data_IF_072199396766
#
_entry.id   IF_072199396766
#
_cell.length_a   1.000
_cell.length_b   1.000
_cell.length_c   1.000
_cell.angle_alpha   90.00
_cell.angle_beta   90.00
_cell.angle_gamma   90.00
#
_symmetry.space_group_name_H-M   'P 1'
#
loop_
_entity.id
_entity.type
_entity.pdbx_description
1 polymer ?
#
# COMPACT_ATOMS: atom_id res chain seq x y z
N UNK A 1 -22.31 5.87 6.76
CA UNK A 1 -22.45 5.34 5.52
C UNK A 1 -24.25 4.90 5.17
N UNK A 2 -25.22 4.78 6.68
CA UNK A 2 -26.02 4.29 6.45
C UNK A 2 -26.94 5.00 5.50
N UNK A 3 -27.13 6.24 6.02
CA UNK A 3 -27.82 7.22 4.87
C UNK A 3 -27.91 7.44 3.92
N UNK A 4 -26.99 7.55 3.06
CA UNK A 4 -26.45 6.92 1.56
C UNK A 4 -27.16 6.11 0.98
N UNK A 5 -26.79 4.75 1.73
CA UNK A 5 -27.07 3.31 1.07
C UNK A 5 -29.04 3.47 0.94
N UNK A 6 -29.56 3.93 2.08
CA UNK A 6 -30.41 4.02 2.29
C UNK A 6 -31.60 4.75 0.98
N UNK A 7 -30.79 5.74 0.78
CA UNK A 7 -31.11 6.68 -0.17
C UNK A 7 -31.60 5.66 -1.56
N UNK A 8 -29.95 4.87 -1.67
CA UNK A 8 -29.86 4.46 -2.61
C UNK A 8 -30.44 3.41 -2.86
N UNK A 9 -30.96 1.91 -1.86
CA UNK A 9 -32.25 1.10 -1.82
C UNK A 9 -33.11 1.12 -2.07
N UNK A 10 -33.86 2.55 -1.23
CA UNK A 10 -35.23 2.41 -1.43
C UNK A 10 -35.46 3.89 -1.88
N UNK A 11 -34.91 4.44 -3.08
CA UNK A 11 -35.28 5.66 -3.80
C UNK A 11 -34.30 5.42 -5.26
N UNK A 12 -33.59 4.98 -5.53
CA UNK A 12 -32.61 4.46 -6.33
C UNK A 12 -31.83 5.61 -6.27
N UNK A 13 -30.79 5.91 -5.16
CA UNK A 13 -29.96 7.63 -5.14
C UNK A 13 -31.03 8.80 -5.64
N UNK A 14 -32.21 9.30 -5.99
CA UNK A 14 -32.81 10.06 -6.01
C UNK A 14 -32.99 10.74 -4.64
N UNK A 15 -32.50 12.05 -4.79
CA UNK A 15 -33.73 13.24 -3.75
C UNK A 15 -34.46 12.04 -2.55
N UNK A 16 -34.46 11.80 -1.57
CA UNK A 16 -35.65 10.98 -0.78
C UNK A 16 -36.01 12.06 0.43
N UNK A 17 -37.03 11.82 1.23
CA UNK A 17 -37.37 12.98 1.96
C UNK A 17 -37.22 12.23 2.84
N UNK A 18 -36.77 13.04 4.39
CA UNK A 18 -35.89 12.70 5.38
C UNK A 18 -36.38 11.81 6.23
N UNK A 19 -38.27 12.14 6.54
CA UNK A 19 -39.02 11.01 6.97
C UNK A 19 -39.00 9.50 6.51
N UNK A 20 -38.89 9.69 4.66
CA UNK A 20 -38.71 8.17 4.48
C UNK A 20 -37.32 7.25 4.69
N UNK A 21 -36.59 7.89 4.77
CA UNK A 21 -35.34 7.69 4.81
C UNK A 21 -34.93 7.05 6.45
N UNK A 22 -35.68 8.10 7.61
CA UNK A 22 -35.67 7.61 8.58
C UNK A 22 -36.52 5.82 8.69
N UNK A 23 -37.83 6.00 7.91
CA UNK A 23 -38.55 4.50 8.12
C UNK A 23 -37.85 3.84 7.30
N UNK A 24 -37.22 4.03 6.16
CA UNK A 24 -36.11 2.64 5.39
C UNK A 24 -35.00 2.36 6.39
N UNK A 25 -34.24 3.14 7.71
CA UNK A 25 -33.67 2.62 8.21
C UNK A 25 -34.19 2.29 9.96
N UNK A 26 -35.49 2.05 9.54
CA UNK A 26 -36.03 1.42 10.80
C UNK A 26 -36.14 2.61 12.46
N UNK A 27 -35.54 3.68 11.93
CA UNK A 27 -35.61 4.78 13.12
C UNK A 27 -36.85 6.22 13.14
N UNK A 28 -37.03 6.55 14.38
CA UNK A 28 -38.60 7.41 14.74
C UNK A 28 -37.34 8.23 14.06
N UNK A 29 -38.07 9.31 12.80
CA UNK A 29 -37.54 10.94 12.33
C UNK A 29 -37.65 11.78 13.24
N UNK A 30 -37.79 11.70 14.72
CA UNK A 30 -37.74 12.76 15.94
C UNK A 30 -36.52 12.30 16.53
N UNK A 31 -36.16 10.81 16.52
CA UNK A 31 -34.21 10.55 17.50
C UNK A 31 -33.45 11.68 17.22
N UNK A 32 -32.71 11.57 18.19
CA UNK A 32 -31.40 11.82 18.10
C UNK A 32 -30.33 11.55 17.60
N UNK A 33 -30.35 9.82 17.80
CA UNK A 33 -29.41 9.32 16.90
C UNK A 33 -29.86 9.21 15.21
N UNK A 34 -31.31 9.44 14.88
CA UNK A 34 -31.17 10.16 13.46
C UNK A 34 -31.28 11.19 12.84
N UNK A 35 -31.38 12.50 13.66
CA UNK A 35 -30.34 13.58 13.70
C UNK A 35 -28.90 13.56 13.22
N UNK A 36 -28.40 12.91 14.35
CA UNK A 36 -26.57 12.69 14.18
C UNK A 36 -26.27 11.94 13.07
N UNK A 37 -26.95 10.58 12.54
CA UNK A 37 -26.30 10.12 11.40
C UNK A 37 -26.75 11.06 10.00
N UNK A 38 -27.82 11.70 10.00
CA UNK A 38 -27.96 12.88 9.15
C UNK A 38 -26.98 13.59 8.78
N UNK A 39 -25.83 14.50 9.91
CA UNK A 39 -25.54 15.00 10.35
C UNK A 39 -24.16 14.59 9.93
N UNK A 40 -23.66 13.04 10.18
CA UNK A 40 -22.70 12.61 9.98
C UNK A 40 -22.35 12.52 8.47
N UNK A 41 -23.66 12.17 7.78
CA UNK A 41 -23.36 11.64 6.59
C UNK A 41 -22.76 13.09 5.26
N UNK A 42 -24.05 14.26 6.51
CA UNK A 42 -23.55 15.17 5.22
C UNK A 42 -21.73 15.69 5.53
N UNK A 43 -21.43 15.48 6.74
CA UNK A 43 -19.80 15.78 7.73
C UNK A 43 -19.14 15.14 6.87
N UNK A 44 -19.13 14.00 6.22
CA UNK A 44 -18.30 12.98 5.50
C UNK A 44 -18.65 13.26 4.02
N UNK A 45 -19.23 14.10 3.96
CA UNK A 45 -19.47 14.84 2.43
C UNK A 45 -20.53 13.38 1.34
N UNK A 46 -21.37 12.48 2.14
CA UNK A 46 -21.45 11.70 1.29
C UNK A 46 -22.90 11.78 0.75
N UNK A 47 -23.72 12.53 1.69
CA UNK A 47 -25.23 13.28 1.03
C UNK A 47 -25.01 15.05 0.96
N UNK A 48 -26.32 15.47 1.12
CA UNK A 48 -26.58 16.63 0.66
C UNK A 48 -27.75 17.31 1.72
N UNK A 49 -27.78 18.34 2.01
CA UNK A 49 -29.05 18.30 3.27
C UNK A 49 -29.08 18.42 4.55
N UNK A 50 -29.33 18.74 5.37
CA UNK A 50 -29.15 18.64 7.09
C UNK A 50 -30.56 17.93 7.76
N UNK A 51 -30.62 17.76 8.68
CA UNK A 51 -31.80 17.28 9.59
C UNK A 51 -32.87 18.36 9.61
N UNK A 52 -32.77 19.51 8.92
CA UNK A 52 -33.90 20.61 8.74
C UNK A 52 -34.72 19.87 7.42
N UNK A 53 -34.00 19.53 6.40
CA UNK A 53 -34.29 19.72 4.91
C UNK A 53 -34.96 18.46 4.74
N UNK A 54 -36.08 18.75 4.08
CA UNK A 54 -37.05 18.09 3.72
C UNK A 54 -36.98 16.52 2.88
N UNK A 55 -35.72 16.95 1.85
CA UNK A 55 -35.05 15.79 1.22
C UNK A 55 -33.43 16.00 1.65
N UNK A 56 -32.82 15.12 1.22
CA UNK A 56 -31.47 14.41 1.30
C UNK A 56 -31.50 13.90 0.26
N UNK A 57 -30.29 14.33 -0.13
CA UNK A 57 -29.90 14.02 -1.86
C UNK A 57 -28.32 13.15 -1.83
N UNK A 58 -27.83 12.36 -2.66
CA UNK A 58 -26.47 12.00 -2.43
C UNK A 58 -25.46 12.61 -3.53
N UNK A 59 -24.39 13.05 -2.60
CA UNK A 59 -22.96 13.90 -3.35
C UNK A 59 -23.15 12.65 -4.34
N UNK A 60 -21.94 13.19 -5.39
CA UNK A 60 -20.97 12.41 -6.25
C UNK A 60 -20.01 10.92 -5.43
N UNK A 61 -19.85 11.77 -4.12
CA UNK A 61 -18.99 10.46 -3.58
C UNK A 61 -19.91 10.17 -2.58
N UNK A 62 -21.51 10.31 -2.78
CA UNK A 62 -22.16 9.41 -2.10
C UNK A 62 -22.87 8.20 -2.99
N UNK A 63 -23.00 8.76 -4.31
CA UNK A 63 -23.10 8.07 -5.88
C UNK A 63 -22.14 6.62 -5.48
N UNK A 64 -20.47 7.64 -5.68
CA UNK A 64 -19.63 6.34 -5.55
C UNK A 64 -19.37 5.13 -4.03
N UNK A 65 -20.09 5.46 -3.47
CA UNK A 65 -19.78 4.84 -2.26
C UNK A 65 -21.16 3.53 -2.61
N UNK A 66 -22.18 3.72 -3.09
CA UNK A 66 -23.42 3.35 -2.92
C UNK A 66 -23.74 2.48 -3.81
N UNK A 67 -23.03 2.88 -5.33
CA UNK A 67 -22.94 2.27 -6.78
C UNK A 67 -21.47 2.25 -7.40
N UNK A 68 -20.40 1.82 -6.32
CA UNK A 68 -19.31 2.00 -7.04
C UNK A 68 -18.88 0.97 -8.42
N UNK A 69 -18.23 1.06 -9.08
CA UNK A 69 -17.56 0.32 -10.21
C UNK A 69 -16.68 -0.49 -9.94
N UNK A 70 -16.10 -0.27 -8.60
CA UNK A 70 -15.19 -1.50 -8.28
C UNK A 70 -14.96 -1.04 -6.49
N UNK A 71 -14.06 -2.23 -5.94
CA UNK A 71 -14.20 -2.26 -4.74
C UNK A 71 -12.69 -0.91 -4.75
N UNK A 72 -12.12 -0.48 -5.67
CA UNK A 72 -11.10 0.46 -5.46
C UNK A 72 -11.80 1.87 -5.34
N UNK A 73 -12.76 2.01 -6.11
CA UNK A 73 -13.65 3.04 -6.29
C UNK A 73 -14.94 3.54 -4.85
N UNK A 74 -15.13 2.54 -4.41
CA UNK A 74 -15.74 2.29 -3.18
C UNK A 74 -14.93 2.94 -1.79
N UNK A 75 -13.28 2.45 -1.80
CA UNK A 75 -12.66 2.58 -1.01
C UNK A 75 -12.50 3.97 -1.10
N UNK A 76 -11.72 4.50 -2.07
CA UNK A 76 -11.53 5.76 -2.37
C UNK A 76 -12.71 7.08 -1.75
N UNK A 77 -13.61 6.31 -2.47
CA UNK A 77 -15.20 7.45 -1.82
C UNK A 77 -14.93 7.52 -0.36
N UNK A 78 -14.18 6.36 0.58
CA UNK A 78 -14.73 6.11 2.06
C UNK A 78 -13.55 7.00 2.49
N UNK A 79 -12.21 7.09 1.51
CA UNK A 79 -11.18 7.53 1.93
C UNK A 79 -11.38 9.00 1.73
N UNK A 80 -11.54 9.49 0.95
CA UNK A 80 -11.97 10.83 0.95
C UNK A 80 -13.05 11.38 1.64
N UNK A 81 -14.13 10.84 1.64
CA UNK A 81 -15.13 10.84 3.37
C UNK A 81 -14.34 11.20 4.64
N UNK A 82 -13.54 10.30 4.72
CA UNK A 82 -12.72 10.30 6.02
C UNK A 82 -11.68 11.75 6.25
N UNK A 83 -10.93 11.93 4.75
CA UNK A 83 -10.12 13.51 4.62
C UNK A 83 -10.77 14.60 4.62
N UNK A 84 -12.10 14.17 4.62
CA UNK A 84 -13.15 16.12 4.47
C UNK A 84 -13.13 16.52 6.12
N UNK A 85 -12.87 15.33 6.85
CA UNK A 85 -13.25 16.16 8.09
C UNK A 85 -11.76 16.81 8.35
N UNK A 86 -11.48 17.95 8.70
CA UNK A 86 -10.36 18.66 8.89
C UNK A 86 -9.55 18.01 10.07
N UNK A 87 -10.36 17.74 10.88
CA UNK A 87 -9.58 17.54 12.30
C UNK A 87 -8.81 15.87 12.17
N UNK A 88 -9.55 15.29 11.26
CA UNK A 88 -8.92 13.82 10.59
C UNK A 88 -7.67 13.99 9.98
N UNK A 89 -7.97 15.07 8.45
CA UNK A 89 -7.04 15.19 7.37
C UNK A 89 -5.93 15.76 8.19
N UNK A 90 -5.67 16.57 9.50
CA UNK A 90 -4.73 17.41 10.15
C UNK A 90 -3.92 16.03 10.98
N UNK A 91 -4.36 15.58 11.82
CA UNK A 91 -3.80 14.07 12.22
C UNK A 91 -3.10 12.97 11.40
N UNK A 92 -3.72 12.95 9.82
CA UNK A 92 -3.47 12.18 8.59
C UNK A 92 -2.13 12.58 8.66
N UNK A 93 -2.32 13.82 7.92
CA UNK A 93 -0.68 14.60 7.60
C UNK A 93 0.33 14.64 8.68
N UNK A 94 -0.23 14.94 9.81
CA UNK A 94 0.87 15.53 10.84
C UNK A 94 1.72 13.93 11.05
N UNK A 95 0.84 12.37 11.18
CA UNK A 95 1.46 11.68 11.23
C UNK A 95 1.72 10.50 10.37
N UNK A 96 1.95 11.44 8.78
CA UNK A 96 2.22 10.67 7.89
C UNK A 96 3.29 9.68 8.06
N UNK A 97 3.70 8.35 7.51
CA UNK A 97 4.81 7.99 7.54
C UNK A 97 5.03 7.40 9.17
N UNK A 98 4.52 8.04 9.90
CA UNK A 98 4.73 7.76 11.50
C UNK A 98 3.83 7.23 12.26
N UNK A 99 4.32 6.37 13.06
CA UNK A 99 3.58 5.85 14.23
C UNK A 99 2.43 6.74 15.23
N UNK A 100 1.30 6.38 15.34
CA UNK A 100 0.61 6.91 16.27
C UNK A 100 0.65 6.75 17.70
N UNK A 101 0.77 7.69 18.58
CA UNK A 101 0.70 7.64 19.95
C UNK A 101 0.19 6.61 20.46
N UNK A 102 0.12 6.06 21.58
CA UNK A 102 -1.10 5.09 22.64
C UNK A 102 -1.84 6.36 22.83
N UNK A 103 -2.80 5.26 22.94
CA UNK A 103 -4.64 6.11 22.92
C UNK A 103 -4.50 7.33 24.07
N UNK A 104 -3.90 7.29 24.67
CA UNK A 104 -4.12 8.05 25.99
C UNK A 104 -3.17 9.11 25.19
N UNK A 105 -1.99 9.09 25.13
CA UNK A 105 -1.29 9.79 24.24
C UNK A 105 -1.90 10.71 23.47
N UNK A 106 -2.14 10.02 22.26
CA UNK A 106 -3.36 10.63 21.08
C UNK A 106 -4.01 11.32 21.48
N UNK A 107 -5.17 10.95 22.57
CA UNK A 107 -6.31 11.99 23.07
C UNK A 107 -5.64 13.27 23.77
N UNK A 108 -4.13 13.40 24.62
CA UNK A 108 -3.47 14.61 25.27
C UNK A 108 -3.10 15.01 24.03
N UNK A 109 -2.72 14.69 22.79
CA UNK A 109 -2.57 15.55 21.54
C UNK A 109 -3.76 16.35 20.85
N UNK A 110 -4.95 15.85 20.75
CA UNK A 110 -6.11 16.24 20.66
C UNK A 110 -6.70 17.36 21.34
N UNK A 111 -6.13 17.19 22.99
CA UNK A 111 -6.56 18.39 23.87
C UNK A 111 -5.78 19.50 23.29
N UNK A 112 -5.14 19.66 22.60
CA UNK A 112 -3.96 20.82 23.12
C UNK A 112 -3.45 21.34 21.35
N UNK A 113 -3.21 22.50 21.24
CA UNK A 113 -3.00 22.69 20.01
C UNK A 113 -2.09 22.38 18.88
N UNK A 114 -2.42 22.08 17.86
CA UNK A 114 -3.72 22.59 16.86
C UNK A 114 -4.80 22.62 17.11
N UNK A 115 -5.25 21.60 17.65
CA UNK A 115 -6.60 20.52 17.14
C UNK A 115 -7.38 21.47 18.66
N UNK A 116 -7.34 21.29 19.48
CA UNK A 116 -8.16 21.86 20.83
C UNK A 116 -9.15 20.80 21.18
N UNK A 117 -9.72 20.28 20.54
CA UNK A 117 -10.78 19.15 20.84
C UNK A 117 -10.88 19.21 22.39
N UNK A 118 -12.10 19.62 22.99
CA UNK A 118 -12.65 19.51 24.37
C UNK A 118 -12.47 18.28 24.67
N UNK A 119 -11.98 18.12 25.76
CA UNK A 119 -11.68 17.35 26.99
C UNK A 119 -12.66 15.68 26.87
N UNK A 120 -14.13 15.98 26.69
CA UNK A 120 -14.93 14.94 27.03
C UNK A 120 -15.51 14.18 25.69
N UNK A 121 -15.17 14.84 24.19
CA UNK A 121 -14.98 14.30 23.12
C UNK A 121 -13.45 13.94 22.68
N UNK A 122 -12.56 14.00 23.19
CA UNK A 122 -10.99 13.91 23.03
C UNK A 122 -10.79 12.38 22.70
N UNK A 123 -11.22 11.30 23.82
CA UNK A 123 -11.21 9.94 23.60
C UNK A 123 -11.96 9.03 22.47
N UNK A 124 -13.07 9.70 22.42
CA UNK A 124 -14.23 9.39 20.92
C UNK A 124 -13.65 9.36 19.73
N UNK A 125 -13.23 10.92 19.49
CA UNK A 125 -12.45 11.50 18.65
C UNK A 125 -11.01 10.69 17.87
N UNK A 126 -10.47 10.31 19.03
CA UNK A 126 -9.03 9.32 18.86
C UNK A 126 -9.70 8.02 18.69
N UNK A 127 -10.45 7.12 19.13
CA UNK A 127 -10.98 5.74 18.90
C UNK A 127 -11.43 5.65 17.27
N UNK A 128 -12.59 7.14 17.10
CA UNK A 128 -13.34 6.87 14.92
C UNK A 128 -11.97 7.40 14.58
N UNK A 129 -10.99 8.00 15.26
CA UNK A 129 -9.72 8.43 13.83
C UNK A 129 -8.97 6.90 13.68
N UNK A 130 -8.79 6.27 14.79
CA UNK A 130 -7.99 5.23 14.72
C UNK A 130 -8.82 3.71 14.06
N UNK A 131 -10.46 3.62 14.20
CA UNK A 131 -11.13 2.65 13.69
C UNK A 131 -11.36 3.22 12.34
N UNK A 132 -11.49 4.07 12.33
CA UNK A 132 -12.28 4.55 10.97
C UNK A 132 -10.98 4.38 9.30
N UNK A 133 -9.39 5.24 10.00
CA UNK A 133 -8.85 5.14 9.35
C UNK A 133 -8.17 3.87 9.46
N UNK A 134 -7.96 2.81 10.19
CA UNK A 134 -7.91 1.41 10.25
C UNK A 134 -8.68 0.51 8.60
N UNK A 135 -10.20 1.00 8.88
CA UNK A 135 -11.13 0.39 8.45
C UNK A 135 -11.32 0.94 6.70
N UNK A 136 -10.33 2.33 6.45
CA UNK A 136 -9.78 2.43 5.03
C UNK A 136 -8.94 2.40 4.81
N UNK A 137 -8.07 1.92 5.48
CA UNK A 137 -6.50 1.25 4.82
C UNK A 137 -5.37 2.79 5.17
N UNK A 138 -5.59 3.94 5.51
CA UNK A 138 -4.89 5.11 5.93
C UNK A 138 -4.09 4.65 7.78
N UNK A 139 -4.36 3.96 8.08
CA UNK A 139 -4.03 3.50 9.65
C UNK A 139 -3.40 2.17 9.50
N UNK A 140 -2.72 1.53 9.45
CA UNK A 140 -2.22 0.29 9.33
C UNK A 140 -1.01 -0.70 10.45
N UNK A 141 -1.43 -1.42 10.62
CA UNK A 141 -0.77 -2.03 11.87
C UNK A 141 0.36 -2.88 11.40
N UNK A 142 1.66 -2.48 11.67
CA UNK A 142 3.13 -2.47 11.47
C UNK A 142 4.00 -3.29 12.97
N UNK A 143 4.27 -4.21 12.97
CA UNK A 143 4.97 -4.82 13.98
C UNK A 143 3.91 -4.68 15.58
N UNK A 144 2.33 -4.80 15.07
CA UNK A 144 1.92 -4.36 16.38
C UNK A 144 1.89 -2.76 16.98
N UNK A 145 2.01 -1.95 15.74
CA UNK A 145 1.69 -0.78 15.91
C UNK A 145 1.24 0.42 15.44
N UNK A 146 -0.08 1.40 15.22
CA UNK A 146 -0.72 1.96 14.77
C UNK A 146 0.42 3.06 13.49
N UNK A 147 0.39 3.25 12.32
CA UNK A 147 0.97 3.96 11.52
C UNK A 147 -0.10 4.38 10.26
N UNK A 148 0.17 5.67 10.49
CA UNK A 148 -0.52 6.48 9.37
C UNK A 148 0.19 6.49 8.34
N UNK A 149 -0.42 6.02 6.67
CA UNK A 149 0.06 5.69 5.85
C UNK A 149 -0.71 6.22 4.42
N UNK A 150 -0.43 7.47 3.88
CA UNK A 150 -1.14 8.14 2.60
C UNK A 150 -1.17 7.85 1.06
N UNK A 151 -0.18 6.92 1.03
CA UNK A 151 0.01 6.18 -0.04
C UNK A 151 -1.29 5.23 -0.38
N UNK A 152 -2.55 5.17 -1.40
CA UNK A 152 -3.40 4.12 -1.49
C UNK A 152 -2.91 2.93 -1.91
N UNK A 153 -2.91 1.98 -1.14
CA UNK A 153 -2.59 0.66 -1.50
C UNK A 153 -4.20 0.04 -1.20
N UNK A 154 -4.05 -0.48 -1.63
CA UNK A 154 -5.35 -1.84 -1.16
C UNK A 154 -5.75 -2.03 0.22
N UNK A 155 -7.34 -2.14 0.58
CA UNK A 155 -7.20 -2.68 1.64
C UNK A 155 -6.93 -4.01 1.96
N UNK A 156 -5.92 -4.23 2.64
CA UNK A 156 -5.74 -5.44 3.41
C UNK A 156 -7.00 -6.37 3.99
N UNK A 157 -7.75 -6.99 2.71
CA UNK A 157 -8.51 -8.07 3.42
C UNK A 157 -7.59 -9.07 3.68
N UNK A 158 -7.73 -9.35 5.08
CA UNK A 158 -7.18 -10.76 5.53
C UNK A 158 -7.16 -12.17 5.35
N UNK A 159 -6.98 -12.66 4.16
CA UNK A 159 -7.59 -13.40 3.48
C UNK A 159 -6.82 -14.79 4.05
N UNK A 160 -7.54 -16.24 4.56
CA UNK A 160 -7.43 -17.38 5.40
C UNK A 160 -6.09 -17.84 4.52
N UNK A 161 -5.49 -18.76 5.52
CA UNK A 161 -4.58 -19.55 5.14
C UNK A 161 -5.48 -20.78 4.64
N UNK A 162 -5.17 -21.11 3.21
CA UNK A 162 -5.88 -22.52 2.73
C UNK A 162 -4.53 -23.46 2.39
N UNK A 163 -4.13 -24.15 3.36
CA UNK A 163 -3.19 -25.39 2.71
C UNK A 163 -3.80 -26.45 1.86
N UNK A 164 -2.48 -26.15 0.76
CA UNK A 164 -2.97 -26.90 -1.02
C UNK A 164 -3.28 -28.43 -0.63
N UNK A 165 -3.80 -28.77 -1.96
CA UNK A 165 -3.35 -30.28 -2.38
C UNK A 165 -3.93 -29.80 -3.82
N UNK A 166 -2.90 -30.98 -5.12
CA UNK A 166 -2.38 -30.59 -6.17
C UNK A 166 -3.96 -31.42 -7.15
N UNK A 167 -3.33 -30.82 -8.20
CA UNK A 167 -3.76 -31.15 -9.77
C UNK A 167 -5.03 -32.02 -10.08
N UNK A 168 -5.28 -31.38 -10.96
CA UNK A 168 -5.00 -31.92 -13.08
C UNK A 168 -5.39 -31.27 -13.71
N UNK A 169 -4.62 -31.08 -14.63
CA UNK A 169 -5.13 -30.94 -16.36
C UNK A 169 -5.80 -31.64 -16.72
N UNK A 170 -7.04 -31.07 -17.65
CA UNK A 170 -7.17 -31.91 -19.09
C UNK A 170 -7.89 -30.81 -19.85
N UNK A 171 -7.48 -30.60 -21.42
CA UNK A 171 -7.79 -29.83 -21.83
C UNK A 171 -9.17 -29.86 -23.13
N UNK A 172 -9.79 -29.09 -23.79
CA UNK A 172 -9.57 -29.62 -25.38
C UNK A 172 -10.86 -28.49 -26.08
N UNK A 173 -9.66 -28.00 -27.21
CA UNK A 173 -10.20 -27.60 -28.45
C UNK A 173 -11.69 -26.75 -28.37
N UNK A 174 -11.73 -25.14 -29.14
CA UNK A 174 -12.99 -24.71 -29.91
C UNK A 174 -13.17 -25.24 -31.08
N UNK A 175 -14.17 -24.16 -31.73
CA UNK A 175 -14.80 -22.97 -31.82
C UNK A 175 -16.43 -23.23 -32.75
N UNK A 176 -16.63 -22.11 -33.32
CA UNK A 176 -16.46 -20.29 -33.15
C UNK A 176 -17.98 -19.78 -33.51
N UNK A 177 -17.84 -18.31 -33.81
CA UNK A 177 -18.48 -17.31 -34.61
C UNK A 177 -19.48 -16.52 -33.93
N UNK A 178 -19.30 -15.04 -34.68
CA UNK A 178 -19.85 -14.23 -35.29
C UNK A 178 -20.50 -13.34 -34.35
N UNK A 179 -20.62 -11.75 -34.65
CA UNK A 179 -21.69 -11.46 -33.96
C UNK A 179 -21.01 -9.93 -33.73
N UNK A 180 -20.63 -9.30 -35.07
CA UNK A 180 -20.53 -7.56 -34.85
C UNK A 180 -21.76 -6.53 -35.23
N UNK A 181 -21.92 -5.55 -34.88
CA UNK A 181 -22.35 -4.64 -34.84
C UNK A 181 -21.49 -3.31 -34.21
N UNK A 182 -21.47 -2.42 -34.96
CA UNK A 182 -20.68 -1.29 -35.42
C UNK A 182 -21.37 -0.18 -35.10
N UNK A 183 -21.01 0.83 -33.98
CA UNK A 183 -20.65 2.60 -34.68
C UNK A 183 -20.70 3.11 -33.33
N UNK A 184 -20.05 4.53 -33.42
CA UNK A 184 -18.98 5.00 -33.98
C UNK A 184 -17.94 5.87 -33.04
N UNK A 185 -16.45 6.02 -33.59
CA UNK A 185 -15.47 6.77 -33.04
C UNK A 185 -15.52 7.76 -32.20
N UNK A 186 -14.77 7.29 -31.29
CA UNK A 186 -14.05 8.51 -30.20
C UNK A 186 -12.84 8.29 -30.56
N UNK A 187 -11.72 9.65 -30.35
CA UNK A 187 -10.67 10.04 -30.81
C UNK A 187 -9.44 9.05 -30.16
N UNK A 188 -8.04 9.04 -30.51
CA UNK A 188 -6.89 8.04 -30.23
C UNK A 188 -6.93 8.40 -28.65
N UNK A 189 -6.65 7.07 -27.48
CA UNK A 189 -6.36 7.66 -26.42
C UNK A 189 -4.87 7.04 -26.44
N UNK A 190 -4.10 7.88 -26.39
CA UNK A 190 -2.80 7.89 -26.16
C UNK A 190 -2.81 6.51 -25.94
N UNK A 191 -2.09 5.89 -25.87
CA UNK A 191 -1.44 3.95 -25.00
C UNK A 191 -0.23 4.65 -24.87
N UNK A 192 -0.37 5.30 -23.11
CA UNK A 192 1.07 5.02 -22.49
C UNK A 192 1.78 3.80 -23.05
N UNK A 193 3.04 3.80 -22.99
CA UNK A 193 4.06 2.23 -22.61
C UNK A 193 3.72 1.70 -21.37
N UNK A 194 3.59 0.50 -21.08
CA UNK A 194 3.93 0.08 -20.51
C UNK A 194 5.30 0.29 -19.22
N UNK A 195 5.09 0.35 -18.11
CA UNK A 195 6.29 1.52 -17.28
C UNK A 195 7.74 0.40 -17.60
N UNK A 196 8.26 1.08 -18.42
CA UNK A 196 9.82 0.29 -18.03
C UNK A 196 10.17 -0.27 -16.94
N UNK A 197 9.78 -2.09 -16.18
CA UNK A 197 10.41 -1.77 -14.62
C UNK A 197 12.30 -1.73 -14.86
N UNK A 198 12.21 -0.73 -13.33
CA UNK A 198 13.81 -0.23 -13.40
C UNK A 198 13.49 -1.12 -11.78
N UNK A 199 15.01 -1.22 -11.80
CA UNK A 199 15.35 -2.32 -10.21
C UNK A 199 16.62 -1.38 -9.47
N UNK A 200 16.04 -0.98 -8.19
CA UNK A 200 17.26 -0.40 -7.15
C UNK A 200 18.18 -1.47 -6.80
N UNK A 201 19.33 -1.57 -6.45
CA UNK A 201 20.43 -2.66 -6.31
C UNK A 201 21.36 -1.63 -4.86
N UNK A 202 21.14 -2.40 -4.20
CA UNK A 202 22.22 -2.29 -3.08
C UNK A 202 23.46 -2.84 -2.66
N UNK A 203 24.06 -2.80 -2.50
CA UNK A 203 25.14 -3.56 -1.53
C UNK A 203 26.01 -3.44 -0.38
N UNK A 204 26.79 -4.29 -0.38
CA UNK A 204 27.60 -4.23 0.81
C UNK A 204 29.19 -3.15 0.19
N UNK A 205 29.88 -3.58 0.91
CA UNK A 205 31.66 -3.44 0.63
C UNK A 205 32.29 -4.43 -0.42
N UNK A 206 31.33 -5.29 -0.71
CA UNK A 206 31.81 -6.37 -1.84
C UNK A 206 31.35 -5.90 -3.02
N UNK A 207 32.07 -5.16 -3.94
CA UNK A 207 32.09 -4.50 -5.12
C UNK A 207 32.19 -5.29 -5.97
N UNK A 208 32.86 -6.60 -5.93
CA UNK A 208 33.12 -7.94 -6.53
C UNK A 208 31.78 -8.74 -7.37
N UNK A 209 30.76 -8.91 -6.00
CA UNK A 209 30.03 -9.16 -6.42
C UNK A 209 29.05 -8.03 -6.93
N UNK A 210 29.14 -6.99 -6.83
CA UNK A 210 28.29 -5.79 -7.25
C UNK A 210 28.39 -5.82 -9.00
N UNK A 211 29.71 -6.01 -9.20
CA UNK A 211 30.31 -5.68 -10.66
C UNK A 211 29.56 -7.31 -11.13
N UNK A 212 29.38 -8.15 -10.54
CA UNK A 212 28.90 -9.59 -11.29
C UNK A 212 27.69 -9.47 -11.38
N UNK A 213 26.51 -8.92 -10.66
CA UNK A 213 25.41 -8.34 -10.79
C UNK A 213 25.10 -7.47 -11.84
N UNK A 214 25.94 -6.00 -11.60
CA UNK A 214 25.66 -5.84 -12.61
C UNK A 214 26.15 -6.03 -14.42
N UNK A 215 26.64 -6.57 -14.37
CA UNK A 215 27.39 -7.33 -15.51
C UNK A 215 25.85 -8.58 -16.43
N UNK A 216 25.61 -9.15 -15.13
CA UNK A 216 24.31 -9.93 -15.90
C UNK A 216 23.61 -9.16 -16.50
N UNK A 217 23.07 -7.74 -15.50
CA UNK A 217 21.90 -6.97 -15.36
C UNK A 217 22.12 -6.35 -16.76
N UNK A 218 23.58 -5.74 -17.16
CA UNK A 218 23.46 -5.31 -18.32
C UNK A 218 22.81 -6.09 -19.94
N UNK A 219 23.69 -7.85 -19.48
CA UNK A 219 23.47 -8.72 -20.67
C UNK A 219 22.20 -8.88 -21.07
N UNK A 220 21.33 -9.31 -19.93
CA UNK A 220 19.60 -9.12 -19.58
C UNK A 220 18.86 -7.95 -20.42
N UNK A 221 19.56 -6.82 -20.62
CA UNK A 221 18.86 -5.75 -20.94
C UNK A 221 17.83 -5.02 -19.48
N UNK A 222 18.45 -5.39 -18.26
CA UNK A 222 17.48 -4.83 -17.86
C UNK A 222 17.87 -3.77 -16.69
N UNK A 223 17.14 -2.57 -16.59
CA UNK A 223 17.25 -1.50 -16.59
C UNK A 223 17.09 -1.05 -14.94
N UNK A 224 18.53 -0.64 -14.21
CA UNK A 224 19.03 -0.10 -12.83
C UNK A 224 19.53 0.89 -12.24
N UNK A 225 19.34 1.28 -10.90
CA UNK A 225 20.07 2.22 -10.14
C UNK A 225 20.79 1.96 -8.70
N UNK A 226 22.18 1.76 -9.10
CA UNK A 226 22.94 1.47 -7.99
C UNK A 226 22.86 2.37 -6.96
N UNK A 227 22.60 2.49 -5.83
CA UNK A 227 22.94 3.48 -4.33
C UNK A 227 24.71 3.37 -4.10
N UNK A 228 25.20 4.66 -4.94
CA UNK A 228 26.34 4.71 -5.20
C UNK A 228 26.82 5.61 -3.49
N UNK A 229 27.63 5.65 -2.56
CA UNK A 229 28.19 6.80 -1.98
C UNK A 229 29.42 6.98 -2.59
N UNK A 230 28.68 8.27 -2.86
CA UNK A 230 30.03 9.72 -3.48
C UNK A 230 29.28 11.11 -2.67
N UNK A 231 30.33 11.38 -2.84
CA UNK A 231 30.48 12.74 -1.70
C UNK A 231 29.30 13.90 -1.84
N UNK A 232 29.06 14.44 -0.92
CA UNK A 232 27.73 15.56 -0.87
C UNK A 232 28.12 16.56 -1.53
N UNK A 233 26.80 17.07 -2.17
CA UNK A 233 26.23 18.51 -2.31
C UNK A 233 25.49 18.89 -1.58
N UNK A 234 25.81 18.43 -0.55
CA UNK A 234 24.68 19.03 0.25
C UNK A 234 22.98 18.69 0.75
N UNK A 235 23.38 17.77 0.74
CA UNK A 235 21.61 16.88 0.41
C UNK A 235 22.02 15.78 1.32
N UNK A 236 20.93 15.61 2.50
CA UNK A 236 21.23 13.87 3.16
C UNK A 236 21.13 12.51 2.67
N UNK A 237 22.60 11.45 2.73
CA UNK A 237 21.71 10.63 2.13
C UNK A 237 20.68 10.08 2.02
N UNK A 238 20.30 9.58 2.75
CA UNK A 238 18.62 9.12 3.36
C UNK A 238 17.76 9.38 2.40
N UNK A 239 17.73 10.81 2.08
CA UNK A 239 16.80 11.77 0.94
C UNK A 239 17.16 10.86 -0.37
N UNK A 240 18.63 11.01 -0.81
CA UNK A 240 18.77 10.57 -2.04
C UNK A 240 18.47 9.03 -2.02
N UNK A 241 18.76 7.98 -1.51
CA UNK A 241 18.27 6.64 -1.33
C UNK A 241 16.81 6.87 -1.35
N UNK A 242 16.03 7.02 -0.97
CA UNK A 242 14.67 7.39 -0.76
C UNK A 242 14.65 8.31 -2.06
N UNK A 243 14.54 8.90 -2.89
CA UNK A 243 14.68 9.55 -4.75
C UNK A 243 15.08 8.28 -5.40
N UNK A 244 15.97 7.99 -5.21
CA UNK A 244 16.61 6.16 -5.96
C UNK A 244 15.35 5.49 -6.00
N UNK A 245 14.73 4.89 -4.97
CA UNK A 245 14.68 3.96 -4.56
C UNK A 245 12.68 4.26 -5.33
N UNK A 246 12.68 5.50 -4.70
CA UNK A 246 11.42 5.78 -5.16
C UNK A 246 11.02 6.30 -6.91
N UNK A 247 11.98 6.10 -7.61
CA UNK A 247 11.94 6.35 -9.22
C UNK A 247 12.19 4.70 -9.48
N UNK A 248 12.13 3.52 -9.02
CA UNK A 248 12.40 2.39 -8.78
C UNK A 248 10.64 1.58 -8.91
N UNK A 249 11.11 0.41 -9.12
CA UNK A 249 9.44 -0.59 -9.39
C UNK A 249 10.14 -1.88 -8.74
N UNK A 250 11.07 -2.18 -8.47
CA UNK A 250 11.61 -3.00 -7.66
C UNK A 250 13.11 -3.25 -6.97
N UNK A 251 13.68 -4.13 -6.19
CA UNK A 251 15.09 -4.45 -5.61
C UNK A 251 16.08 -5.19 -5.80
N UNK A 252 16.86 -5.44 -6.16
CA UNK A 252 18.26 -6.54 -5.73
C UNK A 252 18.88 -6.13 -4.88
N UNK A 253 18.95 -6.89 -3.95
CA UNK A 253 19.77 -6.63 -2.39
C UNK A 253 21.25 -7.67 -2.32
N UNK A 254 22.44 -7.40 -2.31
CA UNK A 254 23.66 -7.89 -2.27
C UNK A 254 24.10 -8.06 -0.67
N UNK A 255 23.87 -9.00 -0.18
CA UNK A 255 23.99 -9.09 1.67
C UNK A 255 25.35 -9.95 1.41
N UNK A 256 26.47 -9.50 1.11
CA UNK A 256 27.88 -9.77 1.87
C UNK A 256 28.45 -10.09 3.27
N UNK A 257 29.13 -10.53 3.77
CA UNK A 257 29.69 -10.78 5.00
C UNK A 257 30.76 -9.58 5.09
N UNK A 258 29.92 -8.46 5.44
CA UNK A 258 30.52 -7.27 5.87
C UNK A 258 30.76 -6.59 7.21
N UNK A 259 29.85 -7.28 8.11
CA UNK A 259 30.02 -6.85 9.83
C UNK A 259 29.87 -7.72 10.27
N UNK A 260 30.72 -7.93 11.35
CA UNK A 260 30.86 -8.86 12.90
C UNK A 260 29.90 -8.53 13.79
N UNK A 261 29.02 -9.78 14.13
CA UNK A 261 28.05 -9.16 15.10
C UNK A 261 28.80 -10.08 16.25
N UNK A 262 28.56 -10.29 17.81
CA UNK A 262 28.60 -11.41 18.66
C UNK A 262 27.04 -11.37 19.11
N UNK A 263 26.41 -12.38 19.11
CA UNK A 263 25.45 -12.82 19.87
C UNK A 263 25.62 -13.02 21.16
N UNK A 264 24.45 -13.00 22.14
CA UNK A 264 24.40 -12.98 23.19
C UNK A 264 25.18 -14.25 24.21
N UNK A 265 25.50 -15.22 23.54
CA UNK A 265 26.24 -16.78 23.68
C UNK A 265 27.87 -16.27 23.22
N UNK A 266 28.04 -15.18 23.09
CA UNK A 266 29.61 -14.60 22.30
C UNK A 266 29.79 -15.17 20.98
N UNK A 267 29.07 -15.98 20.60
CA UNK A 267 29.70 -16.28 19.20
C UNK A 267 29.64 -15.26 17.47
N UNK A 268 30.75 -15.26 16.78
CA UNK A 268 30.94 -14.59 16.38
C UNK A 268 29.43 -14.55 15.04
N UNK A 269 29.39 -13.69 14.35
CA UNK A 269 28.00 -14.29 13.48
C UNK A 269 28.29 -12.99 12.37
N UNK A 270 28.28 -13.45 11.06
CA UNK A 270 28.38 -12.27 10.24
C UNK A 270 27.47 -11.89 9.17
N UNK A 271 27.62 -10.69 9.17
CA UNK A 271 26.04 -9.54 8.92
C UNK A 271 26.25 -8.87 7.70
N UNK A 272 25.34 -8.81 6.78
CA UNK A 272 25.05 -7.18 6.11
C UNK A 272 25.44 -6.34 6.60
N UNK A 273 25.76 -5.28 5.51
CA UNK A 273 26.21 -4.28 6.17
C UNK A 273 24.91 -3.22 6.52
N UNK A 274 25.22 -2.61 7.22
CA UNK A 274 23.22 -2.13 8.16
C UNK A 274 22.15 -0.91 6.92
N UNK A 275 23.74 -0.43 6.50
CA UNK A 275 22.86 0.71 5.43
C UNK A 275 22.06 -0.86 4.05
N UNK A 276 22.46 -1.69 4.07
CA UNK A 276 21.89 -2.78 2.90
C UNK A 276 20.59 -3.12 3.70
N UNK A 277 20.80 -3.51 4.77
CA UNK A 277 19.49 -4.03 5.79
C UNK A 277 18.96 -2.66 5.94
N UNK A 278 18.65 -1.78 6.36
CA UNK A 278 17.71 -0.44 5.99
C UNK A 278 17.39 -0.43 4.84
N UNK A 279 18.11 -0.47 3.58
CA UNK A 279 17.26 -0.29 2.53
C UNK A 279 16.33 -1.37 2.09
N UNK A 280 17.06 -2.79 2.56
CA UNK A 280 16.11 -3.72 2.25
C UNK A 280 15.13 -3.86 3.16
N UNK A 281 14.78 -2.91 4.40
CA UNK A 281 13.69 -2.58 4.77
C UNK A 281 12.89 -1.84 4.47
N UNK A 282 13.32 -0.61 3.63
CA UNK A 282 12.77 0.45 3.07
C UNK A 282 11.67 -0.26 1.77
N UNK A 283 12.75 -1.16 0.75
CA UNK A 283 12.52 -1.55 0.14
C UNK A 283 11.24 -2.93 0.05
N UNK A 284 11.32 -3.46 1.43
CA UNK A 284 9.80 -4.61 1.27
C UNK A 284 8.53 -4.15 1.71
N UNK A 285 8.97 -2.58 1.74
CA UNK A 285 7.42 -1.33 1.81
C UNK A 285 7.49 -1.01 0.36
N UNK A 286 8.42 -0.41 -0.01
CA UNK A 286 8.34 0.10 -1.54
C UNK A 286 7.70 -0.59 -2.28
N UNK A 287 8.40 -1.59 -2.58
CA UNK A 287 8.25 -2.79 -4.06
C UNK A 287 7.01 -4.08 -3.53
N UNK A 288 6.46 -4.40 -2.46
CA UNK A 288 6.12 -5.48 -2.01
C UNK A 288 7.02 -7.04 -2.16
N UNK A 289 6.39 -7.47 -2.93
CA UNK A 289 7.20 -8.88 -3.43
C UNK A 289 8.33 -8.96 -4.51
N UNK A 290 8.64 -7.36 -5.01
CA UNK A 290 9.81 -7.28 -6.29
C UNK A 290 10.46 -7.19 -5.83
N UNK A 291 11.22 -7.85 -4.59
CA UNK A 291 12.60 -7.61 -4.39
C UNK A 291 13.04 -9.03 -4.72
N UNK A 292 14.46 -9.05 -5.04
CA UNK A 292 15.28 -10.23 -4.96
C UNK A 292 16.23 -9.97 -4.00
N UNK A 293 17.13 -11.03 -2.95
CA UNK A 293 18.18 -10.95 -2.30
C UNK A 293 19.07 -11.98 -2.68
N UNK A 294 20.40 -11.64 -2.88
CA UNK A 294 21.19 -12.67 -2.85
C UNK A 294 22.37 -12.11 -1.55
N UNK A 295 22.32 -13.59 -0.81
CA UNK A 295 22.60 -13.93 0.59
C UNK A 295 24.05 -14.79 0.09
N UNK A 296 24.90 -13.67 0.63
CA UNK A 296 26.57 -14.28 1.20
C UNK A 296 26.68 -15.94 1.61
N UNK A 297 27.01 -17.09 1.70
CA UNK A 297 26.81 -18.11 2.28
C UNK A 297 27.97 -17.69 3.82
N UNK A 298 27.50 -17.98 4.83
CA UNK A 298 27.57 -17.58 6.62
C UNK A 298 26.93 -16.44 6.63
N UNK A 299 26.63 -15.28 6.04
CA UNK A 299 26.00 -14.40 6.81
C UNK A 299 24.58 -14.91 6.89
N UNK A 300 24.38 -14.20 8.42
CA UNK A 300 23.14 -14.34 9.45
C UNK A 300 22.09 -13.25 9.15
N UNK A 301 21.55 -13.21 8.68
CA UNK A 301 20.13 -12.34 8.57
C UNK A 301 19.82 -12.34 10.14
N UNK A 302 19.47 -10.54 10.10
CA UNK A 302 18.93 -10.25 11.34
C UNK A 302 17.37 -11.28 11.60
N UNK A 303 16.75 -11.44 12.58
CA UNK A 303 15.29 -12.00 12.97
C UNK A 303 14.10 -11.78 11.65
N UNK A 304 13.65 -10.72 11.72
CA UNK A 304 12.50 -9.72 10.91
C UNK A 304 13.07 -9.95 9.91
N UNK A 305 13.85 -10.58 9.09
CA UNK A 305 13.84 -10.96 7.98
C UNK A 305 14.25 -12.37 7.32
N UNK A 306 14.20 -13.09 8.26
CA UNK A 306 13.89 -14.92 8.42
C UNK A 306 12.89 -15.42 7.07
N UNK A 307 11.66 -14.48 7.25
CA UNK A 307 10.67 -15.17 5.92
C UNK A 307 10.64 -14.35 4.44
N UNK A 308 12.27 -14.12 4.09
CA UNK A 308 12.27 -14.00 2.99
C UNK A 308 13.14 -14.59 2.15
N UNK A 309 12.62 -14.95 1.06
CA UNK A 309 13.28 -15.97 -0.08
C UNK A 309 14.33 -15.17 -0.82
N UNK A 310 16.15 -15.85 -0.31
CA UNK A 310 16.81 -14.99 -1.13
C UNK A 310 17.37 -16.20 -2.06
N UNK A 311 18.39 -15.93 -2.81
CA UNK A 311 19.60 -16.68 -3.94
C UNK A 311 21.21 -16.75 -2.67
N UNK A 312 21.43 -17.78 -2.77
CA UNK A 312 22.84 -18.37 -1.56
C UNK A 312 23.68 -18.23 -2.93
N UNK A 313 24.76 -17.54 -2.62
CA UNK A 313 25.69 -17.32 -3.36
C UNK A 313 27.03 -17.61 -2.18
N UNK A 314 28.41 -18.28 -3.12
CA UNK A 314 29.30 -17.91 -2.68
C UNK A 314 30.17 -16.71 -2.84
N UNK A 315 31.21 -16.43 -1.76
CA UNK A 315 32.24 -14.65 -2.09
C UNK A 315 32.74 -15.58 -3.61
N UNK A 316 32.48 -13.99 -4.86
CA UNK A 316 33.22 -14.14 -5.72
C UNK A 316 32.17 -14.77 -6.68
N UNK A 317 31.28 -15.94 -6.79
CA UNK A 317 31.09 -16.36 -7.60
C UNK A 317 28.93 -15.75 -7.44
N UNK A 318 29.01 -14.80 -7.77
CA UNK A 318 27.60 -14.33 -7.71
C UNK A 318 27.16 -14.45 -9.47
N UNK A 319 27.90 -14.35 -10.00
CA UNK A 319 27.75 -14.85 -11.61
C UNK A 319 26.50 -16.28 -12.37
N UNK A 320 27.26 -17.05 -11.24
CA UNK A 320 27.03 -18.33 -11.49
C UNK A 320 24.87 -18.57 -11.10
N UNK A 321 24.48 -17.41 -10.80
CA UNK A 321 23.57 -17.21 -10.54
C UNK A 321 22.26 -16.64 -11.25
N UNK A 322 22.79 -16.02 -12.20
CA UNK A 322 22.24 -15.56 -13.70
C UNK A 322 20.73 -16.40 -14.07
N UNK A 323 20.89 -18.32 -13.60
CA UNK A 323 19.53 -18.36 -13.67
C UNK A 323 18.37 -18.34 -12.76
N UNK A 324 19.32 -18.66 -11.76
CA UNK A 324 18.13 -18.12 -10.41
C UNK A 324 17.43 -16.76 -10.27
N UNK A 325 18.27 -15.53 -10.96
CA UNK A 325 17.86 -14.09 -10.79
C UNK A 325 16.81 -14.25 -11.63
N UNK A 326 17.11 -14.74 -12.83
CA UNK A 326 15.83 -15.09 -14.35
C UNK A 326 14.65 -15.50 -13.73
N UNK A 327 14.97 -16.24 -13.00
CA UNK A 327 13.57 -17.34 -11.87
C UNK A 327 12.78 -16.28 -11.30
N UNK A 328 13.44 -15.84 -9.95
CA UNK A 328 13.10 -14.86 -9.69
C UNK A 328 11.98 -13.58 -10.29
N UNK A 329 13.14 -13.12 -11.25
CA UNK A 329 12.30 -11.92 -12.13
C UNK A 329 12.16 -12.09 -12.96
N UNK A 330 10.91 -13.60 -13.43
CA UNK A 330 10.19 -13.88 -14.22
C UNK A 330 8.56 -14.15 -13.15
N UNK A 331 8.76 -14.86 -12.23
CA UNK A 331 7.78 -15.27 -10.86
C UNK A 331 6.85 -13.85 -10.38
N UNK A 332 8.01 -12.87 -10.47
CA UNK A 332 7.39 -11.31 -10.11
C UNK A 332 6.98 -10.69 -11.31
N UNK A 333 6.33 -11.33 -12.18
CA UNK A 333 5.85 -11.05 -13.91
C UNK A 333 7.03 -9.24 -14.17
N UNK A 334 7.91 -9.51 -13.48
CA UNK A 334 8.88 -7.91 -14.06
C UNK A 334 9.61 -8.74 -15.33
N UNK A 335 9.50 -9.38 -15.90
CA UNK A 335 10.02 -9.57 -17.50
C UNK A 335 8.94 -10.88 -18.10
N UNK A 336 8.72 -10.56 -19.13
CA UNK A 336 7.96 -11.50 -19.93
C UNK A 336 9.36 -12.07 -20.80
N UNK A 337 9.10 -13.07 -20.76
CA UNK A 337 10.14 -13.95 -22.09
C UNK A 337 8.66 -14.07 -23.01
N UNK A 338 9.12 -13.00 -23.68
CA UNK A 338 8.50 -13.48 -25.12
C UNK A 338 9.26 -14.70 -26.22
N UNK A 339 8.25 -15.92 -26.20
CA UNK A 339 8.45 -16.92 -26.76
C UNK A 339 9.39 -16.06 -27.60
N UNK A 340 10.29 -16.85 -28.19
CA UNK A 340 11.18 -16.73 -29.63
C UNK A 340 10.51 -17.18 -30.92
N UNK A 341 10.55 -15.93 -32.25
CA UNK A 341 9.76 -16.23 -32.93
C UNK A 341 9.95 -17.64 -33.47
#
# INVERSE_FOLDING_TARGET
MKVPIAIREHNAGRPMNRVLIAKAMNWSPASAGFRDMVAASAKYGFTEGNYNSENIALTQRGEQLTTPRGDREKLEAMREGFRSIELFEGLLVHYNNNKLPQADFLKNVLEREPYKVPAAWAAEAADIFVKTGRAVGLIRDVSGSPWVVLAAGAPTVAEPIVIGTEAKEAGVKGPPSEGQETQPLAAPVKTQPAATLQFFVAHGRDTQALQQLEAILKELGIPYVVAKEEAHAGRPISQKVKELMGACSGGIFVCSADEEFKDTEGNILQRPRENVIYELGAASYLYDRRIVIFKEKGVTFPSDFSDLGYIEFEKGQLSGKTMDLLRELIALKAIKLLPGS
#
